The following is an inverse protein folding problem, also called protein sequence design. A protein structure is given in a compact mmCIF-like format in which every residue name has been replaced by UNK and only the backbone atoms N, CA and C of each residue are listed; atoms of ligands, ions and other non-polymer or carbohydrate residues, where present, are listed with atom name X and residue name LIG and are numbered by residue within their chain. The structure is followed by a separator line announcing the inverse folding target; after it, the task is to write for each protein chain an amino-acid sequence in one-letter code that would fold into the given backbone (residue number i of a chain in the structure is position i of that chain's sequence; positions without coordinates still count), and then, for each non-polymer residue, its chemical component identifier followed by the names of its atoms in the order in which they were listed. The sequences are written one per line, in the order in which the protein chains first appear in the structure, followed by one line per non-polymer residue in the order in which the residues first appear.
data_IF_480369165706
#
_entry.id   IF_480369165706
#
_cell.length_a   1.000
_cell.length_b   1.000
_cell.length_c   1.000
_cell.angle_alpha   90.00
_cell.angle_beta   90.00
_cell.angle_gamma   90.00
#
_symmetry.space_group_name_H-M   'P 1'
#
loop_
_entity.id
_entity.type
_entity.pdbx_description
1 polymer ?
#
# COMPACT_ATOMS: atom_id res chain seq x y z
N UNK A 1 23.18 5.26 46.55
CA UNK A 1 24.01 5.27 47.92
C UNK A 1 22.97 5.94 49.12
N UNK A 2 22.78 5.32 50.12
CA UNK A 2 21.87 5.71 51.52
C UNK A 2 20.86 6.40 51.54
N UNK A 3 19.85 5.44 51.98
CA UNK A 3 18.85 4.97 53.57
C UNK A 3 18.59 6.28 54.42
N UNK A 4 17.50 5.84 55.14
CA UNK A 4 17.12 6.93 55.89
C UNK A 4 16.01 7.63 55.86
N UNK A 5 15.18 7.59 57.05
CA UNK A 5 14.13 7.21 58.17
C UNK A 5 13.72 8.39 58.41
N UNK A 6 12.38 8.21 58.14
CA UNK A 6 10.96 8.56 59.16
C UNK A 6 11.74 10.10 60.58
N UNK A 7 10.29 10.64 60.54
CA UNK A 7 10.32 11.39 61.39
C UNK A 7 8.67 12.02 61.80
N UNK A 8 8.18 11.59 63.10
CA UNK A 8 7.33 11.84 63.88
C UNK A 8 6.26 12.96 64.25
N UNK A 9 5.10 13.64 64.16
CA UNK A 9 4.68 14.29 65.51
C UNK A 9 3.49 14.13 65.83
N UNK A 10 3.04 14.35 66.81
CA UNK A 10 2.40 13.86 68.44
C UNK A 10 0.82 14.89 68.55
N UNK A 11 0.07 14.13 69.39
CA UNK A 11 -0.97 14.68 69.92
C UNK A 11 -2.17 15.85 69.32
N UNK A 12 -3.38 15.99 69.96
CA UNK A 12 -3.53 15.35 71.40
C UNK A 12 -5.72 14.98 70.96
N UNK A 13 -6.10 14.80 72.10
CA UNK A 13 -7.43 14.59 72.26
C UNK A 13 -8.30 15.65 72.57
N UNK A 14 -9.49 15.29 72.44
CA UNK A 14 -10.82 15.88 73.28
C UNK A 14 -12.31 15.40 72.44
N UNK A 15 -12.86 15.04 73.28
CA UNK A 15 -14.72 15.18 73.32
C UNK A 15 -15.32 13.62 72.78
N UNK A 16 -15.75 13.01 73.82
CA UNK A 16 -17.01 12.33 73.71
C UNK A 16 -18.31 12.59 73.61
N UNK A 17 -19.10 11.74 73.07
CA UNK A 17 -20.31 12.38 72.50
C UNK A 17 -21.04 11.63 71.41
N UNK A 18 -21.74 10.05 72.09
CA UNK A 18 -21.94 9.33 71.56
C UNK A 18 -23.04 9.67 70.18
N UNK A 19 -22.93 8.83 69.09
CA UNK A 19 -24.36 8.42 68.57
C UNK A 19 -24.48 7.60 67.04
N UNK A 20 -24.42 6.49 67.13
CA UNK A 20 -25.21 5.53 65.93
C UNK A 20 -23.87 4.83 65.29
N UNK A 21 -23.14 3.32 65.13
CA UNK A 21 -22.63 3.25 64.08
C UNK A 21 -23.54 3.31 63.42
N UNK A 22 -22.73 4.15 62.28
CA UNK A 22 -23.55 3.99 61.06
C UNK A 22 -21.65 2.70 60.52
N UNK A 23 -22.74 1.29 60.45
CA UNK A 23 -22.01 0.49 59.87
C UNK A 23 -21.39 1.09 58.48
N UNK A 24 -20.31 1.43 57.84
CA UNK A 24 -20.30 1.54 56.51
C UNK A 24 -20.41 0.05 55.92
N UNK A 25 -21.73 -0.11 55.38
CA UNK A 25 -22.35 -1.29 54.63
C UNK A 25 -21.19 -1.14 53.55
N UNK A 26 -20.81 -2.50 53.21
CA UNK A 26 -19.70 -2.61 52.37
C UNK A 26 -21.25 -2.86 50.63
N UNK A 27 -20.94 -2.11 50.89
CA UNK A 27 -21.93 -1.60 49.62
C UNK A 27 -21.59 -3.08 48.06
N UNK A 28 -22.34 -4.11 47.99
CA UNK A 28 -22.05 -4.76 47.48
C UNK A 28 -22.50 -4.21 45.69
N UNK A 29 -21.13 -4.92 45.06
CA UNK A 29 -20.52 -4.61 43.61
C UNK A 29 -20.55 -5.55 42.88
N UNK A 30 -20.92 -5.38 41.22
CA UNK A 30 -20.07 -6.36 40.73
C UNK A 30 -19.52 -5.15 38.89
N UNK A 31 -18.14 -5.32 39.22
CA UNK A 31 -17.54 -4.75 38.40
C UNK A 31 -16.63 -5.71 37.14
N UNK A 32 -16.59 -4.58 35.77
CA UNK A 32 -15.59 -5.47 34.50
C UNK A 32 -15.36 -4.10 34.06
N UNK A 33 -13.71 -5.05 34.16
CA UNK A 33 -13.14 -3.33 32.92
C UNK A 33 -13.18 -3.26 31.50
N UNK A 34 -14.09 -3.90 31.11
CA UNK A 34 -14.41 -4.02 29.30
C UNK A 34 -16.28 -3.83 29.28
N UNK A 35 -16.59 -3.19 28.21
CA UNK A 35 -17.89 -3.34 27.83
C UNK A 35 -18.10 -3.90 26.54
N UNK A 36 -17.38 -4.15 25.75
CA UNK A 36 -16.92 -4.59 24.25
C UNK A 36 -15.64 -5.42 24.43
N UNK A 37 -15.57 -6.40 23.46
CA UNK A 37 -14.68 -7.25 23.07
C UNK A 37 -14.49 -7.21 21.37
N UNK A 38 -13.42 -7.09 20.77
CA UNK A 38 -13.30 -6.85 19.12
C UNK A 38 -12.59 -8.47 19.36
N UNK A 39 -12.56 -9.00 18.45
CA UNK A 39 -12.20 -10.15 17.86
C UNK A 39 -11.55 -10.51 16.39
N UNK A 40 -10.36 -10.73 15.87
CA UNK A 40 -10.56 -10.90 14.16
C UNK A 40 -11.33 -12.40 14.07
N UNK A 41 -11.03 -12.37 12.42
CA UNK A 41 -12.11 -13.38 12.19
C UNK A 41 -11.50 -14.65 12.21
N UNK A 42 -9.63 -14.89 12.51
CA UNK A 42 -9.37 -15.94 13.24
C UNK A 42 -9.32 -16.41 14.42
N UNK A 43 -9.12 -17.71 15.01
CA UNK A 43 -9.71 -17.88 16.30
C UNK A 43 -8.56 -17.32 17.29
N UNK A 44 -9.12 -16.86 18.70
CA UNK A 44 -8.33 -16.13 18.83
C UNK A 44 -8.87 -15.79 20.46
N UNK A 45 -8.38 -15.68 21.33
CA UNK A 45 -8.83 -15.20 22.89
C UNK A 45 -8.48 -13.89 23.15
N UNK A 46 -9.19 -13.42 23.85
CA UNK A 46 -8.83 -12.39 24.72
C UNK A 46 -9.66 -12.14 26.36
N UNK A 47 -8.96 -11.23 27.11
CA UNK A 47 -9.89 -11.04 28.53
C UNK A 47 -10.20 -10.04 29.12
N UNK A 48 -11.24 -10.40 30.11
CA UNK A 48 -11.36 -9.05 30.62
C UNK A 48 -11.75 -9.54 32.69
N UNK A 49 -11.37 -8.34 32.66
CA UNK A 49 -11.64 -8.75 34.09
C UNK A 49 -12.72 -8.68 35.32
N UNK A 50 -12.87 -9.45 36.19
CA UNK A 50 -14.11 -9.21 36.87
C UNK A 50 -13.76 -8.47 38.78
N UNK A 51 -14.58 -7.78 39.57
CA UNK A 51 -14.35 -7.66 40.53
C UNK A 51 -15.25 -7.77 41.02
N UNK A 52 -16.08 -8.48 42.48
CA UNK A 52 -17.42 -8.86 42.69
C UNK A 52 -17.04 -8.96 44.02
N UNK A 53 -18.29 -8.42 45.00
CA UNK A 53 -18.57 -9.05 46.33
C UNK A 53 -19.58 -10.32 46.36
N UNK A 54 -19.50 -11.38 46.81
CA UNK A 54 -19.55 -12.56 46.76
C UNK A 54 -19.63 -13.40 45.39
N UNK A 55 -20.67 -14.21 45.12
CA UNK A 55 -20.45 -15.07 43.97
C UNK A 55 -21.32 -14.54 43.00
N UNK A 56 -20.43 -14.68 41.84
CA UNK A 56 -20.90 -14.39 40.57
C UNK A 56 -21.00 -15.53 39.72
N UNK A 57 -22.02 -15.33 37.89
CA UNK A 57 -22.24 -16.09 37.12
C UNK A 57 -21.94 -15.49 35.94
N UNK A 58 -22.12 -16.25 34.83
CA UNK A 58 -21.80 -15.50 33.58
C UNK A 58 -23.34 -16.21 32.11
N UNK A 59 -23.85 -15.90 32.27
CA UNK A 59 -24.66 -16.34 31.08
C UNK A 59 -24.66 -16.22 29.58
N UNK A 60 -25.26 -16.53 28.23
CA UNK A 60 -25.08 -15.60 27.38
C UNK A 60 -26.32 -15.44 26.77
N UNK A 61 -27.70 -15.74 27.67
CA UNK A 61 -28.84 -15.27 27.42
C UNK A 61 -29.16 -14.04 28.76
N UNK A 62 -29.93 -12.96 28.13
CA UNK A 62 -30.27 -12.25 29.58
C UNK A 62 -30.88 -12.98 30.26
N UNK A 63 -31.14 -12.58 31.50
CA UNK A 63 -32.21 -13.19 32.98
C UNK A 63 -31.77 -14.92 33.22
N UNK A 64 -30.71 -15.27 32.23
CA UNK A 64 -30.09 -17.04 32.75
C UNK A 64 -29.54 -16.87 33.51
N UNK A 65 -29.87 -18.17 34.38
CA UNK A 65 -28.74 -18.57 35.47
C UNK A 65 -27.69 -19.54 34.97
N UNK A 66 -28.05 -19.81 33.42
CA UNK A 66 -26.87 -20.67 33.18
C UNK A 66 -26.36 -20.47 31.83
N UNK A 67 -25.13 -21.23 31.18
CA UNK A 67 -24.40 -20.73 30.05
C UNK A 67 -25.17 -21.87 29.32
N UNK A 68 -26.27 -21.11 28.22
CA UNK A 68 -27.06 -22.35 27.03
C UNK A 68 -26.62 -22.60 25.71
N UNK A 69 -25.24 -22.06 25.36
CA UNK A 69 -25.00 -22.21 24.21
C UNK A 69 -25.36 -21.77 23.50
N UNK A 70 -25.72 -20.08 23.47
CA UNK A 70 -26.80 -19.99 22.33
C UNK A 70 -25.80 -19.13 21.07
N UNK A 71 -24.24 -19.05 21.68
CA UNK A 71 -22.92 -18.94 20.41
C UNK A 71 -22.36 -19.68 20.65
N UNK A 72 -22.17 -20.83 19.71
CA UNK A 72 -21.78 -22.21 19.54
C UNK A 72 -20.26 -21.54 19.57
N UNK A 73 -19.81 -20.55 18.76
CA UNK A 73 -18.65 -20.26 18.65
C UNK A 73 -18.10 -18.98 19.24
N UNK A 74 -18.47 -19.29 20.74
CA UNK A 74 -17.90 -18.11 22.27
C UNK A 74 -17.47 -19.19 23.16
N UNK A 75 -16.48 -19.65 23.82
CA UNK A 75 -15.90 -20.18 24.18
C UNK A 75 -15.76 -19.27 25.76
N UNK A 76 -15.94 -19.50 27.27
CA UNK A 76 -15.99 -18.38 28.33
C UNK A 76 -15.09 -19.80 29.00
N UNK A 77 -13.60 -19.40 29.45
CA UNK A 77 -13.19 -20.18 30.14
C UNK A 77 -13.57 -20.64 32.32
N UNK A 78 -14.14 -19.96 32.15
CA UNK A 78 -14.81 -19.86 33.86
C UNK A 78 -16.37 -18.84 34.16
N UNK A 79 -17.38 -19.82 33.87
CA UNK A 79 -19.02 -19.14 33.87
C UNK A 79 -19.25 -19.21 35.25
N UNK A 80 -18.65 -19.39 36.40
CA UNK A 80 -18.45 -19.10 37.63
C UNK A 80 -17.36 -18.75 38.37
N UNK A 81 -17.48 -17.97 39.81
CA UNK A 81 -16.52 -17.20 41.06
C UNK A 81 -17.47 -16.90 42.06
N UNK A 82 -16.42 -16.61 43.08
CA UNK A 82 -16.79 -16.20 44.10
C UNK A 82 -15.44 -14.75 44.45
N UNK A 83 -16.14 -13.90 43.93
CA UNK A 83 -15.61 -12.67 44.24
C UNK A 83 -15.25 -11.96 45.61
N UNK A 84 -14.43 -11.68 45.65
CA UNK A 84 -13.61 -10.64 46.80
C UNK A 84 -13.71 -8.94 46.95
N UNK A 85 -13.87 -8.16 47.41
CA UNK A 85 -13.54 -6.78 47.30
C UNK A 85 -12.11 -7.06 46.92
N UNK A 86 -11.33 -7.31 47.35
CA UNK A 86 -9.57 -6.92 47.15
C UNK A 86 -8.90 -7.60 45.93
N UNK A 87 -9.73 -8.40 45.10
CA UNK A 87 -9.14 -9.50 43.70
C UNK A 87 -9.82 -9.02 42.67
N UNK A 88 -9.14 -8.73 41.40
CA UNK A 88 -9.33 -8.88 40.33
C UNK A 88 -9.59 -10.96 39.37
N UNK A 89 -10.68 -11.12 39.05
CA UNK A 89 -10.84 -12.33 38.69
C UNK A 89 -10.76 -12.32 36.85
N UNK A 90 -9.62 -12.63 36.11
CA UNK A 90 -9.71 -12.89 34.68
C UNK A 90 -10.14 -13.84 34.24
N UNK A 91 -11.21 -13.27 33.52
CA UNK A 91 -11.68 -14.18 32.73
C UNK A 91 -11.47 -14.31 31.31
N UNK A 92 -11.12 -15.40 30.61
CA UNK A 92 -11.06 -15.98 29.25
C UNK A 92 -11.62 -15.99 28.26
N UNK A 93 -12.02 -15.48 27.35
CA UNK A 93 -12.99 -15.34 26.01
C UNK A 93 -12.19 -16.10 24.69
N UNK A 94 -12.50 -17.06 24.32
CA UNK A 94 -12.38 -17.47 23.05
C UNK A 94 -13.36 -17.52 22.03
N UNK A 95 -12.85 -16.91 20.87
CA UNK A 95 -14.12 -16.94 19.75
C UNK A 95 -13.17 -17.92 18.82
N UNK A 96 -14.60 -18.76 18.42
CA UNK A 96 -13.54 -19.57 16.90
C UNK A 96 -13.22 -18.85 15.49
N UNK A 97 -12.94 -19.42 14.81
CA UNK A 97 -12.47 -18.98 13.60
C UNK A 97 -14.20 -18.24 12.92
N UNK A 98 -14.19 -17.53 12.63
CA UNK A 98 -14.86 -17.06 11.68
C UNK A 98 -14.97 -17.31 9.87
N UNK A 99 -15.99 -17.82 8.99
CA UNK A 99 -15.90 -18.07 7.79
C UNK A 99 -17.28 -17.58 6.96
N UNK A 100 -17.78 -16.35 7.85
CA UNK A 100 -19.20 -16.17 7.79
C UNK A 100 -19.32 -14.54 7.63
N UNK A 101 -20.41 -13.38 7.20
CA UNK A 101 -20.12 -12.35 7.71
C UNK A 101 -19.77 -11.98 8.89
N UNK A 102 -19.91 -10.88 9.42
CA UNK A 102 -19.65 -9.89 10.88
C UNK A 102 -20.61 -10.57 11.63
N UNK A 103 -20.35 -11.45 12.92
CA UNK A 103 -21.07 -11.68 13.87
C UNK A 103 -20.85 -11.31 15.33
N UNK A 104 -21.83 -10.90 15.73
CA UNK A 104 -22.23 -10.66 17.45
C UNK A 104 -22.71 -11.34 18.07
N UNK A 105 -21.97 -11.56 19.97
CA UNK A 105 -22.40 -12.17 20.74
C UNK A 105 -22.67 -11.18 22.01
N UNK A 106 -23.09 -11.53 22.76
CA UNK A 106 -23.08 -10.62 23.94
C UNK A 106 -23.16 -11.43 25.07
N UNK A 107 -22.36 -11.33 26.17
CA UNK A 107 -22.36 -12.20 27.72
C UNK A 107 -22.94 -11.25 29.00
N UNK A 108 -23.62 -11.51 29.34
CA UNK A 108 -23.95 -11.52 30.72
C UNK A 108 -23.51 -11.82 31.85
N UNK A 109 -22.64 -10.82 32.91
CA UNK A 109 -22.53 -11.25 34.30
C UNK A 109 -23.61 -10.77 35.23
N UNK A 110 -23.64 -11.36 36.31
CA UNK A 110 -24.54 -11.76 37.25
C UNK A 110 -23.76 -12.01 38.38
N UNK A 111 -24.42 -11.13 39.36
CA UNK A 111 -24.04 -10.99 40.81
C UNK A 111 -24.11 -9.84 41.72
N UNK A 112 -24.16 -10.03 43.13
CA UNK A 112 -24.39 -9.17 43.84
C UNK A 112 -25.53 -8.30 43.61
N UNK A 113 -26.70 -8.65 43.46
CA UNK A 113 -28.07 -8.16 43.09
C UNK A 113 -27.93 -7.56 41.69
N UNK A 114 -26.54 -7.26 41.16
CA UNK A 114 -26.66 -7.11 39.84
C UNK A 114 -26.61 -8.38 38.98
N UNK A 115 -27.74 -8.00 37.65
CA UNK A 115 -28.70 -9.04 36.50
C UNK A 115 -28.16 -8.21 35.18
N UNK A 116 -27.65 -8.98 34.38
CA UNK A 116 -27.32 -8.68 32.84
C UNK A 116 -26.48 -7.42 32.08
N UNK A 117 -25.33 -7.85 33.18
CA UNK A 117 -24.24 -6.81 33.13
C UNK A 117 -23.07 -6.99 31.95
N UNK A 118 -23.97 -6.84 30.83
CA UNK A 118 -23.74 -6.48 29.51
C UNK A 118 -22.03 -6.32 29.09
N UNK A 119 -21.71 -7.69 27.85
CA UNK A 119 -20.34 -7.39 27.68
C UNK A 119 -20.82 -8.15 25.97
N UNK A 120 -20.72 -7.16 25.23
CA UNK A 120 -20.86 -7.37 23.65
C UNK A 120 -19.56 -7.85 23.16
N UNK A 121 -19.53 -9.06 22.11
CA UNK A 121 -18.47 -9.56 21.47
C UNK A 121 -18.77 -9.68 19.98
N UNK A 122 -17.85 -8.80 19.39
CA UNK A 122 -17.88 -8.06 18.06
C UNK A 122 -16.58 -9.19 17.83
N UNK A 123 -16.75 -9.77 16.32
CA UNK A 123 -16.22 -10.98 15.46
C UNK A 123 -16.10 -10.50 14.08
N UNK A 124 -14.83 -9.81 13.68
CA UNK A 124 -14.78 -9.48 11.96
C UNK A 124 -15.60 -10.90 11.16
N UNK A 125 -15.61 -10.33 10.00
CA UNK A 125 -16.22 -11.23 8.98
C UNK A 125 -15.15 -12.34 8.43
N UNK A 126 -15.03 -13.23 8.12
CA UNK A 126 -14.21 -14.18 7.83
C UNK A 126 -14.09 -15.12 6.28
N UNK A 127 -15.18 -14.01 5.50
CA UNK A 127 -15.00 -14.51 4.02
C UNK A 127 -13.49 -14.31 3.18
N UNK A 128 -14.10 -15.24 2.50
CA UNK A 128 -12.79 -15.36 1.41
C UNK A 128 -12.40 -14.17 0.62
N UNK A 129 -11.44 -13.64 0.32
CA UNK A 129 -11.26 -12.29 -0.70
C UNK A 129 -10.45 -12.47 -1.66
N UNK A 130 -11.14 -12.82 -2.90
CA UNK A 130 -9.42 -11.89 -4.07
C UNK A 130 -9.10 -10.59 -3.56
N UNK A 131 -7.93 -10.37 -3.07
CA UNK A 131 -7.14 -8.90 -2.56
C UNK A 131 -6.09 -8.48 -4.09
N UNK A 132 -7.09 -7.83 -4.91
CA UNK A 132 -5.80 -7.16 -6.06
C UNK A 132 -5.01 -6.36 -4.91
N UNK A 133 -3.68 -6.54 -5.83
CA UNK A 133 -2.66 -5.71 -5.60
C UNK A 133 -2.35 -4.15 -5.24
N UNK A 134 -1.68 -3.34 -5.05
CA UNK A 134 -2.22 -1.95 -4.57
C UNK A 134 -1.98 -1.24 -5.74
N UNK A 135 -1.94 -1.36 -7.03
CA UNK A 135 -1.95 -0.92 -8.49
C UNK A 135 -3.35 -1.34 -8.98
N UNK A 136 -4.44 -2.42 -8.56
CA UNK A 136 -5.34 -2.49 -9.26
C UNK A 136 -5.19 -3.92 -9.82
N UNK A 137 -4.12 -4.56 -10.22
CA UNK A 137 -3.92 -5.72 -11.11
C UNK A 137 -4.10 -6.70 -9.83
N UNK A 138 -4.99 -7.68 -10.52
CA UNK A 138 -6.08 -8.82 -10.10
C UNK A 138 -4.52 -9.85 -9.31
N UNK A 139 -3.74 -10.26 -10.56
CA UNK A 139 -2.94 -11.06 -10.15
C UNK A 139 -1.49 -10.25 -10.81
N UNK A 140 -0.38 -10.66 -10.75
CA UNK A 140 1.47 -10.51 -10.99
C UNK A 140 2.04 -11.43 -10.96
N UNK A 141 3.53 -11.34 -11.84
CA UNK A 141 4.63 -12.12 -12.01
C UNK A 141 5.15 -11.77 -11.09
N UNK A 142 5.34 -12.95 -10.16
CA UNK A 142 6.76 -12.87 -9.54
C UNK A 142 8.24 -13.21 -9.44
N UNK A 143 9.05 -12.86 -9.65
CA UNK A 143 10.75 -13.03 -10.15
C UNK A 143 10.89 -12.95 -11.47
N UNK A 144 12.08 -13.08 -12.52
CA UNK A 144 12.57 -12.61 -13.10
C UNK A 144 12.03 -13.16 -14.36
N UNK A 145 11.91 -12.97 -16.02
CA UNK A 145 12.13 -13.71 -16.60
C UNK A 145 13.37 -13.53 -17.54
N UNK A 146 14.53 -14.34 -17.33
CA UNK A 146 15.44 -14.31 -17.92
C UNK A 146 15.54 -15.59 -19.03
N UNK A 147 16.32 -14.64 -20.14
CA UNK A 147 16.90 -15.11 -21.76
C UNK A 147 17.80 -16.26 -21.18
N UNK A 148 17.42 -17.24 -21.85
CA UNK A 148 18.32 -19.14 -22.03
C UNK A 148 18.65 -18.98 -20.11
N UNK A 149 17.90 -18.68 -19.31
CA UNK A 149 17.52 -19.13 -18.24
C UNK A 149 16.45 -19.73 -18.12
N UNK A 150 16.79 -20.97 -16.86
CA UNK A 150 15.62 -21.82 -16.50
C UNK A 150 14.68 -20.37 -15.18
N UNK A 151 13.11 -21.10 -15.93
CA UNK A 151 12.06 -20.00 -15.13
C UNK A 151 11.98 -20.63 -13.61
N UNK A 152 12.44 -19.42 -12.28
CA UNK A 152 11.96 -19.70 -11.26
C UNK A 152 10.86 -18.86 -11.02
N UNK A 153 10.08 -18.32 -11.94
CA UNK A 153 8.93 -16.96 -12.16
C UNK A 153 8.10 -17.62 -11.81
N UNK A 154 7.11 -17.16 -11.12
CA UNK A 154 5.29 -17.40 -10.68
C UNK A 154 4.34 -16.60 -11.00
N UNK A 155 3.19 -16.27 -11.69
CA UNK A 155 1.91 -15.91 -11.57
C UNK A 155 1.61 -16.01 -10.17
N UNK A 156 1.09 -14.47 -9.55
CA UNK A 156 0.72 -14.83 -8.22
C UNK A 156 -0.41 -14.23 -8.05
N UNK A 157 -1.57 -14.87 -7.41
CA UNK A 157 -2.92 -14.22 -7.09
C UNK A 157 -2.85 -14.52 -5.89
N UNK A 158 -3.11 -12.79 -5.18
CA UNK A 158 -3.27 -12.69 -3.98
C UNK A 158 -4.50 -12.42 -3.24
N UNK A 159 -4.92 -13.24 -1.84
CA UNK A 159 -5.83 -13.72 -1.20
C UNK A 159 -6.22 -13.20 0.05
N UNK A 160 -6.70 -12.86 0.54
CA UNK A 160 -7.30 -12.87 2.46
C UNK A 160 -8.35 -13.63 2.96
N UNK A 161 -7.93 -14.18 4.18
CA UNK A 161 -9.11 -15.03 4.52
C UNK A 161 -9.38 -16.21 4.20
N UNK A 162 -7.97 -17.09 3.71
CA UNK A 162 -8.66 -18.61 3.70
C UNK A 162 -8.70 -19.48 4.94
N UNK A 163 -9.32 -20.28 4.65
CA UNK A 163 -9.97 -21.39 5.42
C UNK A 163 -8.46 -22.85 5.27
N UNK A 164 -8.22 -22.56 4.36
CA UNK A 164 -7.26 -24.00 3.88
C UNK A 164 -8.06 -25.12 3.43
N UNK A 165 -9.40 -25.26 3.01
CA UNK A 165 -9.64 -26.10 1.72
C UNK A 165 -10.36 -25.59 0.89
N UNK A 166 -10.10 -23.95 0.55
CA UNK A 166 -10.44 -23.74 -0.68
C UNK A 166 -9.54 -24.77 -2.03
N UNK A 167 -10.51 -25.14 -2.85
CA UNK A 167 -9.82 -25.81 -4.33
C UNK A 167 -10.12 -24.57 -5.35
N UNK A 168 -9.42 -24.54 -6.41
CA UNK A 168 -9.75 -23.80 -7.72
C UNK A 168 -8.89 -24.42 -8.61
N UNK A 169 -9.56 -24.32 -10.29
CA UNK A 169 -8.70 -24.56 -11.31
C UNK A 169 -8.53 -23.32 -12.20
N UNK A 170 -7.24 -23.45 -12.14
CA UNK A 170 -6.57 -22.20 -13.06
C UNK A 170 -6.53 -22.65 -14.66
N UNK A 171 -7.26 -21.62 -15.69
CA UNK A 171 -6.89 -21.49 -17.04
C UNK A 171 -5.80 -20.21 -17.16
N UNK A 172 -5.18 -20.34 -18.15
CA UNK A 172 -4.11 -19.57 -18.67
C UNK A 172 -3.91 -19.21 -20.38
N UNK A 173 -4.22 -18.15 -20.35
CA UNK A 173 -4.40 -18.11 -21.94
C UNK A 173 -2.59 -17.26 -21.77
N UNK A 174 -1.85 -17.40 -22.36
CA UNK A 174 -0.32 -17.06 -22.59
C UNK A 174 -0.01 -16.83 -24.13
N UNK A 175 0.56 -15.68 -24.29
CA UNK A 175 1.00 -15.36 -25.89
C UNK A 175 2.57 -14.88 -25.74
N UNK A 176 3.56 -15.20 -26.63
CA UNK A 176 4.76 -14.68 -26.18
C UNK A 176 5.35 -15.39 -25.39
N UNK A 177 6.53 -14.98 -25.07
CA UNK A 177 7.66 -15.72 -23.62
C UNK A 177 8.07 -17.48 -24.32
N UNK A 178 8.08 -17.43 -25.59
CA UNK A 178 8.83 -19.01 -26.10
C UNK A 178 9.90 -19.97 -25.40
N UNK A 179 9.43 -21.13 -25.24
CA UNK A 179 10.12 -21.73 -24.14
C UNK A 179 9.74 -21.62 -22.68
N UNK A 180 8.90 -21.03 -22.39
CA UNK A 180 8.14 -20.68 -21.25
C UNK A 180 6.66 -21.32 -20.98
N UNK A 181 6.11 -21.86 -19.96
CA UNK A 181 4.87 -22.74 -19.82
C UNK A 181 4.22 -22.23 -18.67
N UNK A 182 3.39 -21.36 -18.64
CA UNK A 182 2.42 -21.36 -17.36
C UNK A 182 1.37 -22.46 -17.21
N UNK A 183 1.96 -22.88 -15.50
CA UNK A 183 1.45 -24.28 -15.22
C UNK A 183 -0.42 -24.10 -14.95
N UNK A 184 -1.30 -24.12 -16.24
CA UNK A 184 -2.36 -23.85 -15.77
C UNK A 184 -3.14 -25.59 -15.08
N UNK A 185 -3.73 -25.28 -14.39
CA UNK A 185 -4.37 -26.88 -13.62
C UNK A 185 -5.21 -26.39 -12.43
N UNK A 186 -5.26 -27.44 -11.32
CA UNK A 186 -5.71 -27.40 -10.06
C UNK A 186 -4.99 -26.98 -8.96
N UNK A 187 -5.27 -25.97 -8.11
CA UNK A 187 -4.51 -25.45 -7.13
C UNK A 187 -5.38 -25.12 -6.00
N UNK A 188 -4.86 -25.68 -4.86
CA UNK A 188 -5.42 -25.74 -3.82
C UNK A 188 -4.66 -24.61 -2.61
N UNK A 189 -5.68 -24.23 -1.17
CA UNK A 189 -5.40 -23.09 -0.46
C UNK A 189 -5.13 -24.45 0.57
N UNK A 190 -4.38 -25.19 1.33
CA UNK A 190 -4.25 -25.92 2.52
C UNK A 190 -3.88 -24.95 4.03
N UNK A 191 -3.81 -23.75 4.22
CA UNK A 191 -3.63 -23.26 5.17
C UNK A 191 -4.11 -22.16 5.01
N UNK A 192 -5.19 -22.07 6.63
CA UNK A 192 -5.67 -20.17 6.84
C UNK A 192 -5.01 -19.14 7.15
N UNK A 193 -5.40 -18.19 6.32
CA UNK A 193 -4.85 -17.02 6.26
C UNK A 193 -4.65 -15.97 5.03
N UNK A 194 -3.74 -15.52 5.07
CA UNK A 194 -3.24 -14.39 3.40
C UNK A 194 -2.70 -15.14 2.87
N UNK A 195 -2.84 -14.89 1.60
CA UNK A 195 -1.55 -15.02 0.94
C UNK A 195 -1.60 -15.08 -0.42
N UNK A 196 -0.84 -15.95 -1.17
CA UNK A 196 -1.07 -16.25 -2.86
C UNK A 196 -1.01 -17.16 -3.32
N UNK A 197 -1.95 -17.62 -4.31
CA UNK A 197 -1.82 -18.65 -5.47
C UNK A 197 -0.91 -18.73 -5.64
N UNK A 198 0.14 -19.43 -6.61
CA UNK A 198 1.37 -19.40 -6.78
C UNK A 198 1.10 -20.28 -8.39
N UNK A 199 1.50 -19.95 -9.48
CA UNK A 199 1.29 -20.90 -10.62
C UNK A 199 2.57 -20.81 -11.00
N UNK A 200 3.54 -22.12 -11.21
CA UNK A 200 4.59 -21.92 -11.77
C UNK A 200 4.61 -21.47 -13.18
N UNK A 201 5.43 -20.78 -13.71
CA UNK A 201 6.03 -20.68 -14.89
C UNK A 201 7.16 -21.23 -15.14
N UNK A 202 7.50 -22.47 -15.97
CA UNK A 202 8.31 -23.55 -16.41
C UNK A 202 9.23 -23.29 -17.53
N UNK A 203 10.54 -24.13 -17.51
CA UNK A 203 10.92 -24.08 -19.04
C UNK A 203 12.28 -22.99 -19.31
N UNK A 204 13.08 -22.71 -20.40
CA UNK A 204 13.87 -21.50 -20.51
C UNK A 204 13.39 -20.76 -21.83
N UNK A 205 13.34 -19.54 -21.80
CA UNK A 205 12.48 -18.34 -22.74
C UNK A 205 14.05 -18.77 -23.78
N UNK A 206 13.96 -18.63 -24.71
CA UNK A 206 14.82 -18.77 -25.92
C UNK A 206 14.27 -17.76 -26.76
N UNK A 207 13.37 -16.38 -26.26
CA UNK A 207 13.66 -15.66 -27.23
C UNK A 207 12.89 -13.90 -25.67
N UNK A 208 14.00 -13.08 -26.35
CA UNK A 208 13.69 -11.76 -25.84
C UNK A 208 12.37 -11.44 -26.14
N UNK A 209 11.06 -10.79 -25.68
CA UNK A 209 10.36 -10.06 -26.30
C UNK A 209 9.02 -10.02 -24.96
N UNK A 210 7.92 -9.42 -25.26
CA UNK A 210 6.78 -9.27 -24.77
C UNK A 210 5.76 -10.70 -24.42
N UNK A 211 5.79 -10.89 -23.10
CA UNK A 211 4.72 -12.02 -22.96
C UNK A 211 3.85 -11.33 -21.89
N UNK A 212 2.72 -12.20 -22.27
CA UNK A 212 1.15 -11.79 -21.58
C UNK A 212 0.56 -12.80 -20.99
N UNK A 213 -0.10 -13.09 -20.24
CA UNK A 213 -0.98 -13.71 -19.78
C UNK A 213 -2.40 -13.22 -19.54
N UNK A 214 -3.46 -14.37 -19.32
CA UNK A 214 -4.59 -13.94 -19.02
C UNK A 214 -5.17 -15.41 -18.14
N UNK A 215 -5.23 -15.03 -16.94
CA UNK A 215 -6.34 -15.85 -15.91
C UNK A 215 -7.58 -15.65 -15.54
N UNK A 216 -8.01 -16.96 -16.13
CA UNK A 216 -9.64 -17.13 -15.16
C UNK A 216 -9.45 -18.16 -14.11
N UNK A 217 -10.20 -18.13 -13.20
CA UNK A 217 -9.84 -19.40 -11.91
C UNK A 217 -11.57 -19.66 -11.93
N UNK A 218 -11.75 -20.86 -12.06
CA UNK A 218 -13.05 -21.80 -11.36
C UNK A 218 -12.78 -22.08 -9.98
N UNK A 219 -13.90 -21.66 -9.25
CA UNK A 219 -13.79 -22.16 -8.03
C UNK A 219 -14.58 -23.85 -7.30
N UNK A 220 -14.56 -24.58 -6.34
CA UNK A 220 -15.06 -25.62 -5.80
C UNK A 220 -16.75 -25.96 -6.94
N UNK A 221 -17.52 -24.38 -6.93
CA UNK A 221 -18.74 -24.66 -6.84
C UNK A 221 -18.94 -24.46 -8.90
N UNK A 222 -17.87 -23.91 -9.55
CA UNK A 222 -17.90 -23.87 -10.94
C UNK A 222 -17.96 -22.45 -10.91
N UNK A 223 -17.92 -21.58 -10.39
CA UNK A 223 -18.00 -20.17 -10.60
C UNK A 223 -16.67 -20.06 -10.99
N UNK A 224 -16.48 -19.02 -12.41
CA UNK A 224 -15.63 -18.63 -13.59
C UNK A 224 -15.10 -17.11 -13.18
N UNK A 225 -14.44 -16.98 -12.33
CA UNK A 225 -14.04 -15.39 -12.33
C UNK A 225 -12.71 -14.81 -13.22
N UNK A 226 -13.12 -14.33 -13.78
CA UNK A 226 -11.81 -13.31 -14.84
C UNK A 226 -11.33 -12.17 -14.06
N UNK A 227 -9.52 -12.87 -14.09
CA UNK A 227 -8.78 -11.86 -13.22
C UNK A 227 -8.02 -10.96 -14.71
N UNK A 228 -8.68 -11.17 -15.97
CA UNK A 228 -7.77 -9.86 -16.66
C UNK A 228 -6.61 -10.60 -17.40
N UNK A 229 -5.39 -9.26 -17.82
CA UNK A 229 -5.01 -9.46 -18.18
C UNK A 229 -3.22 -8.94 -17.87
N UNK A 230 -2.18 -9.39 -17.93
CA UNK A 230 -0.74 -8.69 -17.43
C UNK A 230 -0.41 -9.27 -18.97
N UNK A 231 0.96 -7.83 -18.93
CA UNK A 231 1.98 -8.19 -19.78
C UNK A 231 3.25 -7.74 -18.91
N UNK A 232 4.79 -8.40 -19.45
CA UNK A 232 5.77 -8.26 -18.97
C UNK A 232 6.61 -8.94 -19.93
N UNK A 233 8.28 -8.98 -20.26
CA UNK A 233 9.16 -8.90 -20.72
C UNK A 233 9.99 -10.73 -20.38
N UNK A 234 10.57 -11.14 -21.31
CA UNK A 234 11.61 -12.30 -21.12
C UNK A 234 12.31 -11.02 -21.39
N UNK A 235 13.83 -10.19 -20.37
CA UNK A 235 14.63 -10.06 -20.20
C UNK A 235 15.85 -10.56 -20.62
N UNK A 236 16.78 -9.88 -21.28
CA UNK A 236 17.81 -10.01 -22.05
C UNK A 236 19.31 -9.20 -21.45
N UNK A 237 18.90 -7.90 -20.59
CA UNK A 237 19.82 -7.15 -19.88
C UNK A 237 20.40 -7.77 -18.29
N UNK A 238 21.75 -8.88 -18.46
CA UNK A 238 22.03 -9.68 -17.59
C UNK A 238 23.72 -9.31 -17.40
N UNK A 239 24.42 -8.91 -16.28
CA UNK A 239 26.01 -8.96 -16.34
C UNK A 239 26.60 -10.85 -16.10
N UNK A 240 27.51 -10.93 -16.23
CA UNK A 240 27.94 -12.51 -16.08
C UNK A 240 27.93 -12.72 -14.59
N UNK A 241 27.57 -12.01 -13.65
CA UNK A 241 27.04 -12.68 -12.28
C UNK A 241 25.72 -12.80 -11.93
N UNK A 242 24.98 -12.53 -13.28
CA UNK A 242 23.29 -12.89 -13.32
C UNK A 242 22.49 -11.59 -12.58
N UNK A 243 23.34 -10.36 -12.63
CA UNK A 243 22.71 -9.52 -12.02
C UNK A 243 22.38 -8.43 -12.98
N UNK A 244 20.96 -8.13 -13.16
CA UNK A 244 20.49 -7.07 -13.97
C UNK A 244 21.18 -5.78 -14.31
N UNK A 245 21.70 -5.34 -15.79
CA UNK A 245 21.86 -4.18 -16.32
C UNK A 245 21.03 -3.53 -17.16
N UNK A 246 20.09 -2.34 -16.26
CA UNK A 246 19.08 -1.02 -16.45
C UNK A 246 19.47 -0.61 -17.94
N UNK A 247 18.65 -0.18 -18.47
CA UNK A 247 18.90 1.04 -19.90
C UNK A 247 19.22 2.44 -18.72
N UNK A 248 18.48 2.12 -17.79
CA UNK A 248 18.05 3.40 -17.10
C UNK A 248 18.06 3.23 -15.62
N UNK A 249 18.30 3.65 -14.41
CA UNK A 249 18.03 4.16 -12.93
C UNK A 249 17.71 5.33 -12.49
N UNK A 250 16.68 6.08 -12.67
CA UNK A 250 16.42 7.28 -11.55
C UNK A 250 16.02 6.98 -10.57
N UNK A 251 16.36 7.76 -9.36
CA UNK A 251 15.57 8.19 -8.19
C UNK A 251 15.64 9.92 -7.75
N UNK A 252 15.07 10.22 -7.25
CA UNK A 252 15.03 11.34 -6.84
C UNK A 252 15.51 11.92 -5.51
N UNK A 253 16.22 10.58 -4.67
CA UNK A 253 17.01 11.55 -3.49
C UNK A 253 17.47 12.45 -3.53
N UNK A 254 18.22 12.81 -4.72
CA UNK A 254 19.10 14.25 -4.21
C UNK A 254 18.47 15.50 -4.61
N UNK A 255 17.11 15.29 -4.78
CA UNK A 255 16.38 17.06 -4.09
C UNK A 255 16.03 17.59 -3.47
N UNK A 256 17.07 18.84 -3.27
CA UNK A 256 17.18 19.50 -1.88
C UNK A 256 15.81 20.21 -1.17
N UNK A 257 14.87 20.13 -2.35
CA UNK A 257 13.54 21.40 -1.99
C UNK A 257 12.41 20.61 -1.84
N UNK A 258 11.63 20.85 -1.60
CA UNK A 258 9.97 20.07 -1.58
C UNK A 258 9.59 19.67 -0.07
N UNK A 259 8.10 19.41 0.05
CA UNK A 259 7.80 18.78 0.57
C UNK A 259 7.75 17.43 0.33
N UNK A 260 6.87 16.93 1.30
CA UNK A 260 6.55 15.40 1.31
C UNK A 260 4.63 15.05 1.27
N UNK A 261 4.22 15.55 -0.22
CA UNK A 261 3.08 15.11 -0.26
C UNK A 261 2.44 13.60 -0.09
N UNK A 262 2.81 12.96 -0.27
CA UNK A 262 2.60 11.78 -0.09
C UNK A 262 2.57 11.24 1.60
N UNK A 263 3.36 11.70 2.17
CA UNK A 263 3.31 11.69 3.91
C UNK A 263 3.04 12.49 4.53
N UNK A 264 2.57 13.62 3.53
CA UNK A 264 1.88 14.87 4.44
C UNK A 264 2.80 15.36 5.10
N UNK A 265 4.39 15.73 5.02
CA UNK A 265 5.08 16.43 5.63
C UNK A 265 5.46 17.83 5.14
N UNK A 266 5.78 18.79 5.98
CA UNK A 266 6.52 20.09 5.38
C UNK A 266 7.59 19.99 4.97
N UNK A 267 8.55 20.73 4.26
CA UNK A 267 9.58 20.82 3.65
C UNK A 267 10.47 22.37 3.77
N UNK A 268 11.16 22.14 2.78
CA UNK A 268 11.72 23.43 2.86
C UNK A 268 12.07 24.27 0.96
N UNK A 269 12.51 25.22 1.40
CA UNK A 269 12.54 25.23 -0.62
C UNK A 269 14.00 26.54 -0.63
N UNK A 270 14.29 27.23 -1.82
CA UNK A 270 15.27 27.65 -1.87
C UNK A 270 15.00 29.40 -1.49
N UNK A 271 15.28 30.24 -0.79
CA UNK A 271 14.28 31.64 -1.02
C UNK A 271 15.19 32.49 -2.71
N UNK A 272 16.00 32.39 -2.95
CA UNK A 272 16.11 32.52 -4.01
C UNK A 272 16.05 31.60 -5.29
N UNK A 273 14.04 31.72 -5.96
CA UNK A 273 13.89 30.90 -7.47
C UNK A 273 14.36 31.12 -8.18
N UNK A 274 15.85 32.00 -8.58
CA UNK A 274 16.17 32.07 -9.98
C UNK A 274 16.77 30.97 -10.32
N UNK A 275 16.03 30.54 -11.30
CA UNK A 275 17.16 29.20 -12.12
C UNK A 275 18.16 29.45 -11.75
N UNK A 276 19.37 30.40 -12.81
CA UNK A 276 20.79 30.34 -12.91
C UNK A 276 21.31 30.94 -11.43
N UNK A 277 20.67 31.14 -10.53
CA UNK A 277 21.80 31.45 -8.83
C UNK A 277 21.17 30.38 -8.28
N UNK A 278 20.33 29.28 -8.74
CA UNK A 278 20.07 27.80 -8.07
C UNK A 278 21.71 26.84 -7.28
N UNK A 279 21.83 27.03 -6.00
CA UNK A 279 23.20 26.54 -5.34
C UNK A 279 22.20 25.49 -4.59
N UNK A 280 23.07 24.40 -3.85
CA UNK A 280 22.80 23.50 -3.10
C UNK A 280 22.87 24.26 -1.40
N UNK A 281 23.87 25.31 -1.81
CA UNK A 281 23.64 26.37 -0.60
C UNK A 281 22.85 27.46 -0.35
N UNK A 282 21.75 28.10 -0.98
CA UNK A 282 20.62 28.93 -1.38
C UNK A 282 20.37 28.06 0.57
N UNK A 283 19.80 30.29 1.02
CA UNK A 283 18.91 29.81 2.14
C UNK A 283 18.07 29.18 1.65
N UNK A 284 17.23 28.54 2.85
CA UNK A 284 15.83 27.81 2.44
C UNK A 284 14.78 28.06 3.60
N UNK A 285 13.76 28.55 2.51
CA UNK A 285 12.88 29.00 3.42
C UNK A 285 11.25 27.97 3.82
N UNK A 286 10.81 27.55 5.10
CA UNK A 286 9.96 26.68 5.25
C UNK A 286 8.44 26.53 4.59
N UNK A 287 8.51 25.55 3.77
CA UNK A 287 7.13 25.33 2.71
C UNK A 287 6.24 24.11 3.58
N UNK A 288 4.44 24.67 3.61
CA UNK A 288 3.91 23.58 4.75
C UNK A 288 2.99 22.55 4.05
N UNK A 289 3.15 21.32 5.19
CA UNK A 289 2.73 20.16 4.48
C UNK A 289 1.59 20.55 3.70
N UNK A 290 1.02 19.77 2.38
CA UNK A 290 -0.17 19.27 2.32
C UNK A 290 -1.03 20.24 1.70
N UNK A 291 -0.60 21.34 0.70
CA UNK A 291 -1.26 22.28 0.29
C UNK A 291 -0.46 22.43 -1.60
N UNK A 292 -1.27 22.33 -2.78
CA UNK A 292 -1.07 22.14 -4.00
C UNK A 292 -0.63 23.30 -4.23
N UNK A 293 -0.30 24.45 -3.57
CA UNK A 293 0.75 25.66 -4.10
C UNK A 293 2.48 26.06 -3.08
N UNK A 294 1.36 25.06 -2.07
CA UNK A 294 2.90 25.53 -1.03
C UNK A 294 4.06 24.84 -0.85
N UNK A 295 4.47 23.69 -2.15
CA UNK A 295 5.77 22.91 -2.36
C UNK A 295 6.84 23.95 -2.77
N UNK A 296 6.63 24.99 -3.10
CA UNK A 296 8.06 25.78 -3.40
C UNK A 296 8.18 25.44 -5.07
N UNK A 297 7.71 24.87 -5.62
CA UNK A 297 8.07 24.36 -6.67
C UNK A 297 8.84 24.93 -7.79
N UNK A 298 9.98 24.23 -7.67
CA UNK A 298 11.67 24.90 -8.66
C UNK A 298 11.48 23.74 -9.45
N UNK A 299 11.34 23.98 -11.06
CA UNK A 299 11.35 22.78 -11.65
C UNK A 299 12.39 21.99 -11.73
N UNK A 300 12.19 20.76 -11.74
CA UNK A 300 13.15 19.99 -11.88
C UNK A 300 14.06 19.94 -13.04
N UNK A 301 13.49 19.69 -14.04
CA UNK A 301 14.21 19.72 -15.11
C UNK A 301 15.13 20.73 -15.59
N UNK A 302 16.32 20.54 -16.59
CA UNK A 302 17.42 21.27 -16.62
C UNK A 302 16.62 22.65 -18.17
N UNK A 303 16.18 23.51 -16.92
CA UNK A 303 16.04 24.78 -18.09
C UNK A 303 17.48 24.86 -18.24
N UNK A 304 18.11 25.47 -19.27
CA UNK A 304 19.23 26.09 -20.02
C UNK A 304 20.37 27.31 -18.78
N UNK A 305 19.46 27.50 -17.88
CA UNK A 305 20.03 28.13 -17.03
C UNK A 305 21.24 27.94 -16.00
N UNK A 306 21.39 26.81 -15.76
CA UNK A 306 22.13 26.09 -14.55
C UNK A 306 22.18 24.81 -14.66
N UNK A 307 23.51 24.08 -15.37
CA UNK A 307 23.91 22.47 -15.98
C UNK A 307 24.60 22.52 -14.20
N UNK A 308 25.12 22.90 -13.93
CA UNK A 308 25.89 22.70 -12.76
C UNK A 308 25.09 21.74 -11.24
N UNK A 309 24.04 22.86 -11.37
CA UNK A 309 23.21 22.34 -10.34
C UNK A 309 22.52 21.20 -10.83
N UNK A 310 21.91 21.63 -12.27
CA UNK A 310 20.99 20.17 -12.48
C UNK A 310 22.14 18.56 -12.25
N UNK A 311 23.01 19.00 -12.31
CA UNK A 311 24.53 17.67 -12.33
C UNK A 311 24.44 17.30 -10.71
N UNK A 312 24.93 18.45 -10.15
CA UNK A 312 24.52 18.10 -8.41
C UNK A 312 23.39 17.25 -8.21
N UNK A 313 22.30 17.41 -8.31
CA UNK A 313 21.21 17.06 -7.84
C UNK A 313 20.45 15.64 -9.23
N UNK A 314 21.56 15.29 -10.05
CA UNK A 314 21.13 14.07 -10.60
C UNK A 314 20.84 14.02 -11.64
N UNK A 315 20.21 15.36 -11.94
CA UNK A 315 19.06 15.75 -13.38
C UNK A 315 19.56 15.92 -14.77
N UNK A 316 21.21 15.58 -14.68
CA UNK A 316 22.45 15.93 -15.76
C UNK A 316 21.45 15.49 -17.38
N UNK A 317 21.26 16.10 -18.15
CA UNK A 317 20.58 15.86 -19.53
C UNK A 317 19.42 15.13 -19.27
N UNK A 318 18.43 15.58 -18.20
CA UNK A 318 16.98 15.65 -18.35
C UNK A 318 16.50 16.70 -18.92
N UNK A 319 15.54 16.20 -19.38
CA UNK A 319 14.36 17.35 -19.92
C UNK A 319 12.76 17.10 -19.27
N UNK A 320 12.00 18.20 -19.74
CA UNK A 320 10.59 17.80 -19.31
C UNK A 320 10.16 19.91 -19.03
N UNK A 321 8.81 19.22 -18.37
CA UNK A 321 7.89 20.68 -18.56
C UNK A 321 6.96 19.87 -17.69
N UNK A 322 6.94 21.58 -16.47
CA UNK A 322 5.35 20.89 -15.49
C UNK A 322 5.69 20.11 -14.64
N UNK A 323 7.11 19.97 -14.05
CA UNK A 323 7.71 19.02 -13.03
C UNK A 323 8.23 19.79 -11.84
N UNK A 324 8.28 19.28 -10.87
CA UNK A 324 8.55 19.61 -9.53
C UNK A 324 9.58 18.50 -8.69
N UNK A 325 10.49 19.45 -8.01
CA UNK A 325 11.55 19.08 -8.07
C UNK A 325 10.67 18.82 -5.87
N UNK A 326 10.93 17.58 -5.33
CA UNK A 326 10.37 16.71 -4.23
C UNK A 326 11.72 16.03 -3.43
N UNK A 327 11.57 16.02 -2.76
CA UNK A 327 13.05 15.43 -1.75
C UNK A 327 12.09 14.15 -1.92
N UNK A 328 13.39 12.78 -2.75
CA UNK A 328 12.43 11.50 -2.75
C UNK A 328 11.66 11.31 -3.95
N UNK A 329 11.08 12.59 -4.66
CA UNK A 329 10.32 12.05 -5.87
C UNK A 329 10.11 12.68 -6.74
N UNK A 330 9.55 13.08 -8.04
CA UNK A 330 9.16 14.10 -9.05
C UNK A 330 7.50 14.20 -8.95
N UNK A 331 7.08 15.70 -8.81
CA UNK A 331 5.55 15.96 -9.48
C UNK A 331 5.44 16.07 -10.75
N UNK A 332 4.96 15.66 -11.33
CA UNK A 332 4.14 15.87 -13.16
C UNK A 332 2.64 16.44 -12.50
N UNK A 333 2.28 17.68 -13.56
CA UNK A 333 1.28 18.45 -13.40
C UNK A 333 1.31 19.72 -12.55
N UNK A 334 0.21 20.28 -12.82
CA UNK A 334 -0.42 21.59 -12.11
C UNK A 334 -1.52 21.81 -11.65
N UNK A 335 -1.46 22.89 -10.61
CA UNK A 335 -3.12 22.46 -9.30
C UNK A 335 -4.26 23.17 -10.17
N UNK A 336 -3.69 24.10 -11.58
CA UNK A 336 -4.68 25.07 -12.09
C UNK A 336 -4.67 23.97 -13.64
N UNK A 337 -5.93 24.32 -14.37
CA UNK A 337 -5.96 23.91 -15.75
C UNK A 337 -4.45 24.80 -16.48
N UNK A 338 -4.08 24.11 -17.78
CA UNK A 338 -2.76 24.40 -18.27
C UNK A 338 -2.86 24.89 -19.51
N UNK A 339 -3.04 26.47 -20.17
CA UNK A 339 -3.72 26.74 -21.72
C UNK A 339 -2.41 26.53 -22.18
N UNK A 340 -1.23 26.58 -21.64
CA UNK A 340 0.42 26.01 -22.91
C UNK A 340 0.01 24.81 -23.75
N UNK A 341 -1.00 23.95 -23.18
CA UNK A 341 -1.44 22.84 -24.25
C UNK A 341 -0.09 21.98 -24.02
N UNK A 342 0.91 21.83 -22.86
CA UNK A 342 1.52 20.85 -22.68
C UNK A 342 1.80 20.29 -21.03
N UNK A 343 1.74 18.80 -21.25
CA UNK A 343 1.25 18.14 -19.99
C UNK A 343 2.71 18.19 -19.19
N UNK A 344 2.31 17.62 -17.94
CA UNK A 344 3.63 17.28 -16.88
C UNK A 344 4.38 16.10 -17.46
N UNK A 345 5.40 16.15 -17.77
CA UNK A 345 6.31 15.35 -18.27
C UNK A 345 7.68 15.22 -17.79
N UNK A 346 8.89 14.42 -17.95
CA UNK A 346 9.94 13.93 -18.28
C UNK A 346 10.96 13.51 -19.05
N UNK A 347 11.64 13.81 -19.71
CA UNK A 347 12.47 12.95 -20.70
C UNK A 347 13.73 12.30 -20.14
N UNK A 348 14.20 11.18 -20.49
CA UNK A 348 15.55 11.12 -20.09
C UNK A 348 16.70 11.55 -21.27
N UNK A 349 17.97 11.18 -20.37
CA UNK A 349 19.25 11.69 -21.49
C UNK A 349 18.90 10.08 -22.60
N UNK A 350 19.84 10.54 -23.74
CA UNK A 350 19.71 9.27 -24.65
C UNK A 350 19.87 7.70 -23.89
N UNK A 351 19.16 7.63 -24.64
CA UNK A 351 19.06 5.36 -24.34
C UNK A 351 20.46 4.80 -25.05
N UNK A 352 21.23 4.36 -24.32
CA UNK A 352 21.48 2.98 -25.66
C UNK A 352 21.04 1.71 -25.80
N UNK A 353 19.57 1.50 -26.27
CA UNK A 353 18.95 0.69 -26.84
C UNK A 353 19.21 -0.13 -27.92
N UNK A 354 19.28 -1.39 -27.01
CA UNK A 354 20.20 -2.51 -28.23
C UNK A 354 18.67 -2.87 -29.42
N UNK A 355 19.17 -3.31 -30.61
CA UNK A 355 18.57 -3.01 -31.48
C UNK A 355 17.29 -4.57 -31.77
N UNK A 356 16.17 -4.54 -31.76
CA UNK A 356 15.50 -5.32 -31.37
C UNK A 356 14.39 -5.86 -30.57
N UNK A 357 15.09 -5.22 -29.11
CA UNK A 357 14.43 -5.42 -28.04
C UNK A 357 13.09 -4.99 -27.24
N UNK A 358 12.11 -5.83 -27.29
CA UNK A 358 11.43 -4.64 -26.05
C UNK A 358 11.62 -4.27 -24.80
N UNK A 359 10.92 -3.42 -23.36
CA UNK A 359 11.32 -2.82 -22.69
C UNK A 359 10.24 -2.68 -21.92
N UNK A 360 10.64 -2.77 -20.40
CA UNK A 360 9.90 -3.14 -19.15
C UNK A 360 10.19 -2.04 -18.45
N UNK A 361 9.49 -1.07 -17.93
CA UNK A 361 9.65 0.09 -17.47
C UNK A 361 8.57 -0.50 -15.84
N UNK A 362 9.66 0.16 -15.12
CA UNK A 362 8.54 -0.11 -13.85
C UNK A 362 9.63 0.97 -12.88
N UNK A 363 8.27 1.58 -11.92
CA UNK A 363 8.51 2.83 -11.10
C UNK A 363 7.70 2.91 -10.18
N UNK A 364 7.64 3.59 -8.98
CA UNK A 364 6.63 4.32 -8.40
C UNK A 364 5.62 5.41 -8.52
N UNK A 365 4.48 4.80 -8.22
CA UNK A 365 3.46 6.19 -8.54
C UNK A 365 2.80 6.49 -6.83
N UNK A 366 2.72 7.67 -6.77
CA UNK A 366 1.59 7.92 -6.01
C UNK A 366 0.60 9.42 -6.46
N UNK A 367 -0.67 9.32 -5.31
CA UNK A 367 -1.55 10.77 -5.79
C UNK A 367 -2.03 11.17 -4.66
N UNK A 368 -2.37 12.42 -4.88
CA UNK A 368 -2.89 13.18 -3.35
C UNK A 368 -4.32 13.42 -3.45
N UNK A 369 -4.90 13.48 -4.14
CA UNK A 369 -6.20 13.77 -4.61
C UNK A 369 -6.85 13.86 -5.51
N UNK A 370 -6.61 15.20 -6.29
CA UNK A 370 -6.58 15.37 -7.88
C UNK A 370 -5.54 14.61 -8.84
N UNK A 371 -5.50 13.59 -9.41
CA UNK A 371 -5.16 12.94 -9.96
C UNK A 371 -5.52 12.77 -11.48
N UNK A 372 -4.80 12.28 -12.36
CA UNK A 372 -4.98 11.73 -13.98
C UNK A 372 -5.36 10.58 -13.35
N UNK A 373 -6.17 9.83 -14.86
CA UNK A 373 -6.70 8.33 -13.99
C UNK A 373 -5.34 7.79 -14.92
N UNK A 374 -4.59 8.33 -15.45
CA UNK A 374 -3.87 7.53 -16.12
C UNK A 374 -2.02 8.43 -16.63
N UNK A 375 -0.92 7.58 -16.42
CA UNK A 375 0.16 8.00 -16.75
C UNK A 375 0.63 7.53 -18.30
N UNK A 376 1.15 8.23 -19.12
CA UNK A 376 1.83 7.80 -20.62
C UNK A 376 2.95 7.69 -20.34
N UNK A 377 3.60 6.41 -21.41
CA UNK A 377 5.27 6.12 -21.14
C UNK A 377 5.37 6.18 -22.54
N UNK A 378 7.14 5.23 -23.13
CA UNK A 378 7.41 5.02 -23.94
C UNK A 378 8.41 5.61 -24.40
N UNK A 379 8.89 5.62 -25.64
CA UNK A 379 9.93 6.09 -26.22
C UNK A 379 9.92 7.24 -27.09
N UNK A 380 10.82 8.16 -26.99
CA UNK A 380 10.75 9.38 -27.89
C UNK A 380 11.92 9.62 -29.11
N UNK A 381 11.88 9.98 -29.98
CA UNK A 381 13.55 10.71 -30.48
C UNK A 381 14.25 11.98 -29.22
N UNK A 382 14.36 12.16 -28.85
CA UNK A 382 15.47 13.30 -28.07
C UNK A 382 15.82 14.64 -29.45
N UNK A 383 15.70 15.70 -29.33
CA UNK A 383 16.63 16.67 -29.93
C UNK A 383 16.79 17.55 -29.27
N UNK A 384 17.99 18.37 -29.72
CA UNK A 384 18.80 19.17 -29.44
C UNK A 384 18.32 20.68 -28.82
N UNK A 385 16.88 21.03 -28.63
CA UNK A 385 16.18 21.71 -28.54
C UNK A 385 15.00 20.98 -27.55
N UNK A 386 15.07 21.83 -26.07
CA UNK A 386 14.36 21.43 -25.43
C UNK A 386 12.38 21.54 -25.84
N UNK A 387 11.39 20.97 -24.90
CA UNK A 387 10.04 21.13 -24.83
C UNK A 387 9.63 20.37 -26.17
N UNK A 388 8.45 19.24 -25.59
CA UNK A 388 7.59 18.72 -26.49
C UNK A 388 6.35 20.22 -26.56
N UNK A 389 6.99 20.83 -27.98
CA UNK A 389 5.40 22.00 -28.47
C UNK A 389 4.34 21.47 -28.57
N UNK A 390 3.60 22.63 -28.07
CA UNK A 390 2.19 22.23 -27.67
C UNK A 390 1.49 21.34 -28.97
N UNK A 391 1.14 20.29 -28.35
CA UNK A 391 0.40 19.07 -29.84
C UNK A 391 1.62 18.12 -30.24
N UNK A 392 2.41 18.23 -29.62
CA UNK A 392 3.72 17.03 -30.18
C UNK A 392 4.02 15.35 -29.32
N UNK A 393 2.83 15.49 -28.55
CA UNK A 393 2.29 13.78 -28.53
C UNK A 393 2.70 12.96 -29.77
N UNK A 394 2.13 13.73 -30.59
CA UNK A 394 2.59 13.01 -31.99
C UNK A 394 4.37 12.23 -32.39
N UNK A 395 5.10 12.99 -31.60
CA UNK A 395 6.71 12.63 -31.78
C UNK A 395 7.12 11.60 -30.49
N UNK A 396 6.15 11.29 -29.88
CA UNK A 396 6.26 9.68 -29.30
C UNK A 396 5.77 8.69 -30.58
N UNK A 397 6.87 7.55 -30.12
CA UNK A 397 6.27 6.52 -31.84
C UNK A 397 5.55 5.83 -31.43
N UNK A 398 4.35 6.17 -31.46
CA UNK A 398 2.66 5.37 -31.30
C UNK A 398 2.85 4.17 -30.80
N UNK A 399 3.45 3.71 -31.58
CA UNK A 399 4.10 1.55 -31.59
C UNK A 399 4.47 1.32 -30.44
N UNK A 400 5.38 2.39 -29.41
CA UNK A 400 5.82 2.49 -27.98
C UNK A 400 5.17 3.02 -27.02
N UNK A 401 3.79 3.39 -27.37
CA UNK A 401 3.21 4.30 -26.21
C UNK A 401 2.31 3.17 -25.06
N UNK A 402 2.67 3.48 -24.11
CA UNK A 402 1.97 2.55 -22.89
C UNK A 402 1.28 3.44 -22.23
N UNK A 403 0.35 2.81 -21.38
CA UNK A 403 -0.11 3.47 -20.03
C UNK A 403 -0.22 2.58 -18.83
N UNK A 404 -0.06 3.70 -17.72
CA UNK A 404 -0.09 2.58 -16.34
C UNK A 404 -1.59 3.52 -16.29
N UNK A 405 -2.08 2.41 -14.97
CA UNK A 405 -3.68 3.27 -14.65
C UNK A 405 -2.99 4.11 -12.90
N UNK A 406 -3.52 5.27 -13.07
CA UNK A 406 -3.47 5.69 -11.40
C UNK A 406 -4.69 5.65 -10.84
N UNK A 407 -5.68 4.53 -11.26
CA UNK A 407 -6.60 4.81 -10.20
C UNK A 407 -6.24 3.87 -8.77
N UNK A 408 -5.03 4.30 -8.10
CA UNK A 408 -4.56 3.69 -6.88
C UNK A 408 -5.38 4.41 -5.88
N UNK A 409 -4.77 4.12 -4.59
CA UNK A 409 -5.56 4.34 -3.03
C UNK A 409 -4.35 5.60 -2.71
N UNK A 410 -5.03 6.84 -2.60
CA UNK A 410 -4.39 8.18 -2.25
C UNK A 410 -3.49 7.93 -1.08
N UNK A 411 -2.48 8.85 -1.13
CA UNK A 411 -1.32 8.75 -0.33
C UNK A 411 -0.38 7.94 -0.21
N UNK A 412 -0.54 6.75 -0.95
CA UNK A 412 0.26 5.00 -0.98
C UNK A 412 1.06 5.83 -2.27
N UNK A 413 2.15 4.67 -2.02
CA UNK A 413 2.79 4.65 -3.09
C UNK A 413 2.71 3.30 -3.25
N UNK A 414 2.91 3.17 -4.82
CA UNK A 414 2.58 1.86 -5.83
C UNK A 414 3.61 1.36 -6.60
N UNK A 415 3.84 0.61 -7.16
CA UNK A 415 4.72 0.11 -7.99
C UNK A 415 4.01 -0.21 -9.01
N UNK A 416 3.84 0.21 -10.16
CA UNK A 416 3.23 -0.05 -11.50
C UNK A 416 4.55 -0.21 -12.50
N UNK A 417 3.67 -1.00 -13.75
CA UNK A 417 5.17 -1.47 -14.49
C UNK A 417 4.05 -0.92 -16.14
N UNK A 418 4.70 -1.77 -17.32
CA UNK A 418 4.58 -0.76 -18.53
C UNK A 418 5.50 -1.80 -19.14
N UNK A 419 5.16 -2.55 -19.98
CA UNK A 419 5.90 -3.01 -21.57
C UNK A 419 5.64 -1.93 -22.38
N UNK A 420 7.39 -1.75 -23.20
CA UNK A 420 7.54 -0.56 -23.53
C UNK A 420 7.75 -1.37 -25.05
N UNK A 421 7.06 -1.92 -26.24
CA UNK A 421 7.70 -2.40 -27.46
C UNK A 421 8.76 -1.49 -27.83
N UNK A 422 9.97 -2.29 -28.73
CA UNK A 422 11.19 -2.07 -29.48
C UNK A 422 10.59 -0.75 -30.44
N UNK A 423 11.08 0.49 -30.09
CA UNK A 423 10.97 1.81 -30.90
C UNK A 423 11.43 1.44 -32.12
N UNK A 424 12.23 0.43 -32.59
CA UNK A 424 13.39 0.52 -34.02
C UNK A 424 14.22 0.72 -33.70
N UNK A 425 14.29 1.48 -35.41
CA UNK A 425 15.76 2.58 -35.44
C UNK A 425 15.20 4.07 -35.10
N UNK A 426 15.64 4.46 -34.14
CA UNK A 426 15.82 6.54 -33.73
C UNK A 426 17.18 6.82 -34.02
N UNK A 427 16.93 8.18 -34.03
CA UNK A 427 18.46 8.58 -34.05
C UNK A 427 19.42 8.78 -32.74
N UNK A 428 17.60 9.45 -31.58
CA UNK A 428 18.26 9.56 -30.24
C UNK A 428 17.38 9.47 -29.15
N UNK A 429 16.86 7.83 -28.92
CA UNK A 429 15.82 7.11 -28.20
C UNK A 429 16.11 7.47 -26.68
N UNK A 430 14.85 8.24 -26.40
CA UNK A 430 15.03 8.51 -24.70
C UNK A 430 13.17 8.28 -24.00
N UNK A 431 13.38 7.36 -22.66
CA UNK A 431 12.22 7.50 -22.02
C UNK A 431 11.80 8.74 -22.17
N UNK A 432 10.28 8.20 -21.94
CA UNK A 432 9.28 9.47 -21.79
C UNK A 432 8.25 9.36 -20.70
N UNK A 433 8.28 9.80 -19.87
CA UNK A 433 7.06 10.05 -18.44
C UNK A 433 6.05 10.98 -19.20
N UNK A 434 5.11 11.01 -18.84
CA UNK A 434 3.66 11.99 -18.74
C UNK A 434 2.33 11.78 -18.48
N UNK A 435 1.92 12.96 -17.69
CA UNK A 435 0.38 13.26 -18.09
C UNK A 435 -0.26 12.40 -19.19
N UNK A 436 -1.44 11.63 -19.44
CA UNK A 436 -1.98 10.99 -20.46
C UNK A 436 -2.42 11.84 -21.43
N UNK A 437 -3.13 11.54 -22.53
CA UNK A 437 -3.63 12.34 -23.62
C UNK A 437 -5.19 12.55 -23.44
N UNK A 438 -5.54 11.61 -22.43
CA UNK A 438 -6.68 11.97 -22.27
C UNK A 438 -7.45 13.08 -21.01
N UNK A 439 -6.52 13.62 -20.62
CA UNK A 439 -6.25 14.70 -19.13
C UNK A 439 -6.49 16.15 -20.47
N UNK A 440 -6.37 16.12 -21.73
CA UNK A 440 -6.59 17.19 -22.58
C UNK A 440 -7.93 17.54 -22.75
N UNK A 441 -8.43 18.99 -22.67
CA UNK A 441 -9.88 19.67 -23.11
C UNK A 441 -9.30 20.39 -24.04
N UNK A 442 -9.80 19.95 -25.08
CA UNK A 442 -8.90 20.90 -26.66
C UNK A 442 -7.52 20.89 -26.41
N UNK A 443 -7.33 21.93 -25.87
CA UNK A 443 -5.40 22.75 -26.22
C UNK A 443 -5.48 23.02 -24.75
N UNK A 444 -6.08 22.49 -23.69
CA UNK A 444 -5.77 22.89 -22.16
C UNK A 444 -5.39 21.87 -21.79
N UNK A 445 -4.35 21.32 -20.77
CA UNK A 445 -4.41 19.67 -19.81
C UNK A 445 -5.19 20.46 -18.80
N UNK A 446 -5.94 19.60 -18.16
CA UNK A 446 -6.84 19.32 -16.82
C UNK A 446 -5.94 19.71 -15.59
N UNK A 447 -6.08 20.46 -14.46
CA UNK A 447 -5.80 20.25 -13.38
C UNK A 447 -5.17 19.27 -12.87
N UNK A 448 -4.20 18.58 -12.47
CA UNK A 448 -4.31 16.98 -12.03
C UNK A 448 -2.82 17.07 -11.94
N UNK A 449 -2.36 15.69 -10.50
CA UNK A 449 -0.83 15.93 -10.78
C UNK A 449 -0.58 14.80 -9.80
N UNK A 450 0.67 14.08 -9.72
CA UNK A 450 1.38 12.81 -10.02
C UNK A 450 2.43 12.51 -9.56
N UNK A 451 2.82 11.45 -8.62
CA UNK A 451 4.03 11.57 -8.18
C UNK A 451 5.29 10.51 -8.88
N UNK A 452 6.15 10.64 -9.17
CA UNK A 452 7.17 9.30 -9.29
C UNK A 452 8.26 8.84 -8.86
N UNK A 453 8.74 8.45 -8.89
CA UNK A 453 9.98 7.75 -8.17
C UNK A 453 10.53 6.86 -8.59
N UNK A 454 11.59 6.02 -8.24
CA UNK A 454 12.35 4.71 -8.27
C UNK A 454 12.30 4.31 -9.81
N UNK A 455 12.50 4.88 -10.87
CA UNK A 455 12.26 4.27 -12.51
C UNK A 455 13.29 3.57 -12.60
N UNK A 456 12.76 2.72 -13.13
CA UNK A 456 14.10 1.41 -13.96
C UNK A 456 13.61 1.15 -15.46
N UNK A 457 14.03 0.92 -16.17
CA UNK A 457 14.11 0.57 -17.68
C UNK A 457 14.76 -0.48 -18.47
N UNK A 458 14.52 -1.77 -18.08
CA UNK A 458 15.29 -3.05 -18.37
C UNK A 458 14.43 -3.46 -19.98
N UNK A 459 15.28 -4.34 -20.96
CA UNK A 459 15.21 -4.78 -21.78
C UNK A 459 15.38 -6.40 -21.96
#
# INVERSE_FOLDING_TARGET
MKFFHKLTIILALAGIGGLTACSDDDSGFLKRNLREMSFSYVESSNTFTIRATGDWYISDVPDSREWTGAYSWVHVDRLSGKGSPDTYQKITVTCDQNVSDERTATIYLHGCGEENVAIAIKQENGIFEWKPFDNGQRFGVSGLLKLNAESEASLRIPYIKAVGTEKYTVSVTQTGGNGLTAAAGSYSISSPGNGFIEIPLTGTATKQGIVTFALKVTDAAGVETDFGEISTIVRAGFDQAGEETPLLVQNFNKFPWGGDCIGQKAGVTSADKTVANLSLDNETVSVTAGTNASIGGITSTVRNGNPSFYRAIGMEGWTGYLNYMCPGYMQFGAASDNADGQPGNIISPVLNIPAGYDMLLTFKVGIWAAAPDQGMVGICEKNDGFWISKGTLSKIVASTKSYVSLDIPAYTWVEVSAVIPNPGSLANPSLFISTADSWFSGSTVKAGRWYVDDIKLVY
#
